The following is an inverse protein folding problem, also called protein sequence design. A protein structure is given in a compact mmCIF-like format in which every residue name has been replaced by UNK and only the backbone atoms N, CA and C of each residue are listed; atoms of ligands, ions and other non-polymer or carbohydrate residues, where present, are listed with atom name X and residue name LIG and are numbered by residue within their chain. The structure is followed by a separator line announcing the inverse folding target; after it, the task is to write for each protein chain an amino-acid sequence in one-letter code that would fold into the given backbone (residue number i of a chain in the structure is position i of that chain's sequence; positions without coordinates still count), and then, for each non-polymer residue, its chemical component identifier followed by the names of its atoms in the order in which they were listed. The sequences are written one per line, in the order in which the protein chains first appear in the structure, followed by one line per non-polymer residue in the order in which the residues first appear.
data_IF_688817579285
#
_entry.id   IF_688817579285
#
_cell.length_a   1.000
_cell.length_b   1.000
_cell.length_c   1.000
_cell.angle_alpha   90.00
_cell.angle_beta   90.00
_cell.angle_gamma   90.00
#
_symmetry.space_group_name_H-M   'P 1'
#
loop_
_entity.id
_entity.type
_entity.pdbx_description
1 polymer ?
#
# COMPACT_ATOMS: atom_id res chain seq x y z
N UNK A 1 3.49 -1.98 13.29
CA UNK A 1 3.78 -1.19 12.29
C UNK A 1 5.03 -1.10 12.79
N UNK A 2 5.76 -0.15 11.54
CA UNK A 2 7.11 0.15 11.95
C UNK A 2 7.28 1.43 13.08
N UNK A 3 7.88 1.86 14.32
CA UNK A 3 7.81 2.94 14.91
C UNK A 3 8.47 4.03 13.54
N UNK A 4 7.45 4.89 13.93
CA UNK A 4 7.88 6.12 13.00
C UNK A 4 8.91 7.20 13.49
N UNK A 5 10.03 6.98 14.68
CA UNK A 5 11.05 7.63 14.87
C UNK A 5 12.46 6.72 14.19
N UNK A 6 12.07 5.84 14.05
CA UNK A 6 12.75 4.91 12.81
C UNK A 6 12.85 5.22 11.44
N UNK A 7 11.77 5.54 10.78
CA UNK A 7 11.98 6.45 9.66
C UNK A 7 12.20 7.40 9.36
N UNK A 8 12.18 8.50 10.30
CA UNK A 8 12.47 9.50 10.08
C UNK A 8 13.62 9.94 9.70
N UNK A 9 14.75 9.36 9.91
CA UNK A 9 16.23 9.91 9.20
C UNK A 9 16.01 9.42 7.83
N UNK A 10 15.50 8.24 7.46
CA UNK A 10 15.81 7.36 5.63
C UNK A 10 14.88 8.60 4.94
N UNK A 11 13.73 8.89 5.86
CA UNK A 11 12.57 9.86 4.96
C UNK A 11 13.12 11.21 4.92
N UNK A 12 14.17 11.90 5.63
CA UNK A 12 14.68 12.97 5.53
C UNK A 12 15.69 13.42 4.58
N UNK A 13 16.65 11.87 4.46
CA UNK A 13 17.76 11.80 3.40
C UNK A 13 17.22 11.52 2.27
N UNK A 14 16.09 11.15 1.55
CA UNK A 14 15.48 10.38 0.76
C UNK A 14 14.59 11.84 0.03
N UNK A 15 14.35 12.78 0.87
CA UNK A 15 13.30 13.53 0.74
C UNK A 15 11.93 12.50 0.51
N UNK A 16 11.44 11.84 1.10
CA UNK A 16 10.53 10.82 0.74
C UNK A 16 9.43 11.59 0.93
N UNK A 17 8.04 11.08 0.25
CA UNK A 17 6.48 10.63 0.73
C UNK A 17 6.51 9.47 1.28
N UNK A 18 5.49 9.44 2.23
CA UNK A 18 5.29 8.12 3.05
C UNK A 18 3.42 7.68 1.92
N UNK A 19 3.67 6.92 1.23
CA UNK A 19 2.98 6.14 0.25
C UNK A 19 1.77 5.43 0.93
N UNK A 20 0.51 4.79 0.65
CA UNK A 20 -0.15 3.61 1.00
C UNK A 20 -1.62 4.07 0.04
N UNK A 21 -2.23 2.67 -0.33
CA UNK A 21 -3.29 2.46 -0.73
C UNK A 21 -4.22 2.77 0.43
N UNK A 22 -5.73 2.96 0.57
CA UNK A 22 -6.77 2.65 1.22
C UNK A 22 -7.49 0.84 1.41
N UNK A 23 -7.58 0.27 2.78
CA UNK A 23 -7.67 -0.86 2.53
C UNK A 23 -9.16 -1.01 3.19
N UNK A 24 -9.68 -2.32 3.10
CA UNK A 24 -11.07 -3.05 3.31
C UNK A 24 -11.32 -2.83 5.39
N UNK A 25 -10.31 -2.08 6.27
CA UNK A 25 -10.70 -2.27 7.35
C UNK A 25 -10.97 -0.70 7.52
N UNK A 26 -11.54 -0.67 8.63
CA UNK A 26 -12.87 0.60 9.07
C UNK A 26 -11.69 2.12 9.29
N UNK A 27 -10.69 2.04 9.70
CA UNK A 27 -9.68 3.05 9.52
C UNK A 27 -9.10 3.48 8.92
N UNK A 28 -8.72 2.81 7.37
CA UNK A 28 -8.15 3.44 6.25
C UNK A 28 -9.49 2.46 5.00
N UNK A 29 -10.73 2.99 4.96
CA UNK A 29 -11.35 2.25 4.08
C UNK A 29 -11.41 3.92 2.91
N UNK A 30 -11.23 5.06 3.43
CA UNK A 30 -11.16 6.12 2.72
C UNK A 30 -10.31 6.63 2.80
N UNK A 31 -9.75 7.91 1.68
CA UNK A 31 -8.42 8.83 2.07
C UNK A 31 -8.36 9.66 3.60
N UNK A 32 -9.61 10.56 3.81
CA UNK A 32 -10.10 11.10 5.11
C UNK A 32 -9.42 9.96 6.42
N UNK A 33 -10.11 8.71 6.83
CA UNK A 33 -10.10 8.25 7.51
C UNK A 33 -8.50 7.73 7.77
N UNK A 34 -8.19 7.60 6.58
CA UNK A 34 -6.65 6.40 6.44
C UNK A 34 -5.79 7.76 6.92
N UNK A 35 -5.83 9.13 6.33
CA UNK A 35 -4.69 10.43 6.72
C UNK A 35 -5.10 10.52 8.04
N UNK A 36 -6.30 10.11 8.75
CA UNK A 36 -6.62 11.15 10.29
C UNK A 36 -5.68 9.80 10.91
N UNK A 37 -5.52 8.48 10.55
CA UNK A 37 -4.98 7.27 11.43
C UNK A 37 -3.84 7.33 11.27
N UNK A 38 -3.24 7.70 10.11
CA UNK A 38 -1.40 7.94 10.05
C UNK A 38 -1.12 8.59 10.64
N UNK A 39 -1.81 10.01 11.20
CA UNK A 39 -1.55 11.23 11.99
C UNK A 39 -1.62 10.92 13.42
N UNK A 40 -3.00 10.44 13.65
CA UNK A 40 -3.10 9.93 14.90
C UNK A 40 -1.55 9.06 15.56
N UNK A 41 -1.07 8.05 14.80
CA UNK A 41 0.26 7.32 14.39
C UNK A 41 1.88 7.94 14.92
N UNK A 42 1.30 9.56 14.28
CA UNK A 42 2.56 10.40 14.17
C UNK A 42 3.49 10.15 12.68
N UNK A 43 2.72 9.80 12.06
CA UNK A 43 3.64 9.32 10.93
C UNK A 43 4.06 11.00 9.74
N UNK A 44 2.63 11.81 10.01
CA UNK A 44 2.55 13.30 9.75
C UNK A 44 3.94 13.66 10.06
N UNK A 45 4.72 13.52 11.15
CA UNK A 45 5.98 13.96 11.14
C UNK A 45 7.27 13.51 10.85
N UNK A 46 7.19 12.41 10.22
CA UNK A 46 8.27 11.64 8.96
C UNK A 46 8.27 12.04 8.40
N UNK A 47 7.26 12.67 7.57
CA UNK A 47 7.00 13.19 5.92
C UNK A 47 5.95 13.23 5.60
N UNK A 48 5.91 13.67 4.17
CA UNK A 48 4.21 13.78 3.48
C UNK A 48 3.73 12.83 3.42
N UNK A 49 2.32 12.87 3.47
CA UNK A 49 1.63 11.29 3.65
C UNK A 49 0.97 11.65 2.07
N UNK A 50 0.77 10.24 0.93
CA UNK A 50 -0.18 10.23 -0.10
C UNK A 50 -0.86 9.13 -0.43
N UNK A 51 -2.08 9.19 0.17
CA UNK A 51 -2.88 8.05 0.10
C UNK A 51 -3.31 7.91 -1.92
N UNK A 52 -2.38 6.91 -2.35
CA UNK A 52 -2.39 6.54 -3.69
C UNK A 52 -3.57 6.74 -4.37
N UNK A 53 -4.65 6.13 -3.89
CA UNK A 53 -6.29 5.88 -4.46
C UNK A 53 -6.99 6.42 -3.83
N UNK A 54 -6.69 8.37 -3.69
CA UNK A 54 -7.16 9.14 -3.03
C UNK A 54 -8.72 9.65 -4.18
N UNK A 55 -7.75 9.76 -5.15
CA UNK A 55 -8.72 9.86 -6.35
C UNK A 55 -9.53 9.10 -7.22
N UNK A 56 -8.73 8.37 -7.67
CA UNK A 56 -9.26 7.15 -8.60
C UNK A 56 -8.72 5.69 -8.72
N UNK A 57 -8.82 4.76 -9.05
CA UNK A 57 -7.73 3.40 -9.24
C UNK A 57 -7.80 3.47 -10.68
N UNK A 58 -6.33 2.91 -10.84
CA UNK A 58 -5.85 2.76 -12.21
C UNK A 58 -5.68 0.87 -12.32
N UNK A 59 -5.62 0.15 -13.79
CA UNK A 59 -4.68 -0.87 -13.96
C UNK A 59 -3.69 -1.02 -14.57
N UNK A 60 -2.70 -1.85 -13.43
CA UNK A 60 -1.35 -1.48 -14.67
C UNK A 60 -1.38 -2.89 -14.93
N UNK A 61 -0.83 -3.12 -16.38
CA UNK A 61 -0.45 -4.49 -16.75
C UNK A 61 0.25 -5.12 -16.35
N UNK A 62 0.53 -6.47 -16.24
CA UNK A 62 1.25 -7.57 -15.10
C UNK A 62 1.70 -8.27 -16.31
N UNK A 63 3.16 -8.07 -16.93
CA UNK A 63 3.89 -8.53 -17.95
C UNK A 63 4.02 -10.18 -17.86
N UNK A 64 3.76 -10.83 -18.27
CA UNK A 64 3.67 -12.50 -17.70
C UNK A 64 3.25 -13.25 -16.86
N UNK A 65 2.44 -12.31 -16.34
CA UNK A 65 1.74 -12.71 -14.68
C UNK A 65 1.21 -14.24 -15.11
N UNK A 66 1.59 -14.49 -14.26
CA UNK A 66 0.56 -16.56 -14.06
C UNK A 66 -0.86 -16.02 -14.10
N UNK A 67 -1.09 -16.01 -12.49
CA UNK A 67 -2.66 -15.05 -11.94
C UNK A 67 -2.89 -13.78 -12.29
N UNK A 68 -2.12 -13.11 -12.09
CA UNK A 68 -3.18 -11.33 -12.10
C UNK A 68 -2.17 -10.73 -13.70
N UNK A 69 -3.41 -10.70 -14.43
CA UNK A 69 -3.39 -10.03 -16.09
C UNK A 69 -2.93 -8.53 -15.98
N UNK A 70 -3.45 -7.68 -14.82
CA UNK A 70 -3.63 -6.38 -14.02
C UNK A 70 -3.27 -6.37 -12.77
N UNK A 71 -2.81 -5.30 -12.20
CA UNK A 71 -2.47 -4.96 -10.92
C UNK A 71 -3.50 -3.87 -10.77
N UNK A 72 -4.26 -3.38 -9.77
CA UNK A 72 -5.06 -2.58 -9.72
C UNK A 72 -5.03 -1.54 -8.52
N UNK A 73 -4.09 -0.39 -8.93
CA UNK A 73 -3.70 0.73 -7.76
C UNK A 73 -4.22 1.99 -7.94
N UNK A 74 -3.83 3.09 -6.91
CA UNK A 74 -4.46 4.29 -6.68
C UNK A 74 -3.52 5.01 -8.10
N UNK A 75 -4.25 6.06 -8.62
CA UNK A 75 -3.85 7.03 -9.71
C UNK A 75 -2.53 7.43 -9.59
N UNK A 76 -1.97 7.67 -8.17
CA UNK A 76 -1.06 8.83 -7.78
C UNK A 76 0.56 7.86 -7.74
N UNK A 77 0.25 6.49 -8.20
CA UNK A 77 1.49 5.67 -7.94
C UNK A 77 2.13 6.42 -9.33
N UNK A 78 1.55 6.45 -10.34
CA UNK A 78 2.26 7.32 -11.53
C UNK A 78 3.37 8.95 -11.31
N UNK A 79 2.75 9.37 -9.89
CA UNK A 79 4.00 10.24 -9.40
C UNK A 79 4.92 9.95 -8.62
N UNK A 80 5.73 8.85 -9.01
CA UNK A 80 6.70 8.94 -8.13
C UNK A 80 7.76 7.72 -8.96
N UNK A 81 8.72 8.23 -8.90
CA UNK A 81 9.96 7.65 -10.33
C UNK A 81 10.90 6.02 -9.24
N UNK A 82 10.71 6.64 -8.10
CA UNK A 82 10.96 5.48 -6.79
C UNK A 82 10.98 5.09 -5.82
N UNK A 83 10.63 3.92 -5.80
CA UNK A 83 9.43 2.87 -4.26
C UNK A 83 10.68 2.56 -3.65
N UNK A 84 10.81 3.03 -2.07
CA UNK A 84 11.58 1.96 -1.04
C UNK A 84 10.54 1.51 -0.55
N UNK A 85 10.76 -0.02 -0.38
CA UNK A 85 10.31 -0.81 0.87
C UNK A 85 10.70 -0.68 2.38
N UNK A 86 10.40 -0.61 3.46
CA UNK A 86 11.00 -0.84 4.14
C UNK A 86 9.62 -1.25 5.56
N UNK A 87 10.14 -2.37 5.75
CA UNK A 87 9.23 -3.90 5.85
C UNK A 87 9.74 -4.04 7.61
N UNK A 88 8.95 -5.04 8.60
CA UNK A 88 9.38 -5.95 9.08
C UNK A 88 9.29 -7.22 8.65
N UNK A 89 10.19 -8.04 9.25
CA UNK A 89 10.61 -9.53 8.76
C UNK A 89 9.76 -10.60 9.31
N UNK A 90 8.68 -10.78 9.08
CA UNK A 90 7.56 -11.37 10.23
C UNK A 90 7.13 -12.76 9.67
N UNK A 91 6.18 -13.51 10.20
CA UNK A 91 5.49 -14.41 10.12
C UNK A 91 4.30 -14.09 9.57
N UNK A 92 3.62 -14.39 8.68
CA UNK A 92 1.86 -14.06 8.69
C UNK A 92 1.12 -15.22 8.51
N UNK A 93 0.11 -15.47 8.87
CA UNK A 93 -0.85 -16.22 9.56
C UNK A 93 -1.20 -17.27 7.81
N UNK A 94 -1.59 -16.56 6.78
CA UNK A 94 -2.24 -16.70 5.59
C UNK A 94 -1.14 -17.12 4.85
N UNK A 95 -0.09 -16.06 4.25
CA UNK A 95 0.93 -16.49 3.37
C UNK A 95 2.61 -16.55 4.34
N UNK A 96 2.46 -17.24 5.25
CA UNK A 96 3.40 -17.78 6.32
C UNK A 96 4.91 -16.84 6.48
N UNK A 97 4.71 -15.95 5.19
CA UNK A 97 5.78 -14.91 5.15
C UNK A 97 5.26 -13.53 4.75
N UNK A 98 5.63 -12.76 5.61
CA UNK A 98 5.78 -11.08 5.63
C UNK A 98 6.70 -10.40 5.42
N UNK A 99 6.94 -9.58 3.98
CA UNK A 99 8.18 -8.91 3.91
C UNK A 99 7.69 -8.02 2.73
N UNK A 100 8.77 -7.34 2.10
CA UNK A 100 8.94 -6.34 0.87
C UNK A 100 7.73 -6.79 -0.27
N UNK A 101 7.80 -8.14 -0.49
CA UNK A 101 7.03 -8.69 -1.54
C UNK A 101 5.30 -8.99 -0.77
N UNK A 102 5.12 -8.99 -0.22
CA UNK A 102 4.05 -8.63 0.19
C UNK A 102 3.49 -7.45 0.94
N UNK A 103 4.36 -6.50 1.25
CA UNK A 103 4.19 -5.07 1.34
C UNK A 103 3.89 -4.44 0.11
N UNK A 104 4.46 -4.18 -0.69
CA UNK A 104 4.43 -4.02 -2.38
C UNK A 104 3.38 -4.24 -2.97
N UNK A 105 2.87 -5.71 -2.84
CA UNK A 105 1.51 -6.69 -3.68
C UNK A 105 0.41 -5.74 -2.79
N UNK A 106 0.67 -5.83 -1.65
CA UNK A 106 -0.79 -5.34 -0.65
C UNK A 106 -1.28 -4.02 -0.87
N UNK A 107 0.33 -3.19 0.34
CA UNK A 107 -0.08 -1.39 0.17
C UNK A 107 -0.05 -0.24 -1.00
N UNK A 108 0.59 -1.43 -2.24
CA UNK A 108 0.12 -0.51 -3.11
C UNK A 108 -0.90 -0.87 -3.36
N UNK A 109 -1.69 -1.88 -3.99
CA UNK A 109 -2.87 -2.27 -4.33
C UNK A 109 -4.04 -1.64 -3.18
N UNK A 110 -5.05 -1.01 -4.47
CA UNK A 110 -6.32 -0.91 -3.65
C UNK A 110 -7.33 -2.00 -3.10
N UNK A 111 -8.14 -1.97 -2.56
CA UNK A 111 -8.84 -2.34 -1.54
C UNK A 111 -9.41 -3.74 -2.59
N UNK A 112 -9.74 -3.39 -3.75
CA UNK A 112 -9.75 -4.01 -4.92
C UNK A 112 -8.81 -5.13 -5.17
N UNK A 113 -7.37 -4.19 -5.92
CA UNK A 113 -6.50 -5.00 -6.15
C UNK A 113 -5.49 -6.16 -4.72
N UNK A 114 -5.98 -5.60 -3.54
CA UNK A 114 -5.52 -6.36 -2.27
C UNK A 114 -5.80 -7.56 -2.66
N UNK A 115 -7.66 -7.49 -2.50
CA UNK A 115 -8.51 -9.04 -2.72
C UNK A 115 -8.12 -9.51 -4.45
N UNK A 116 -7.59 -9.00 -5.12
CA UNK A 116 -7.56 -9.54 -6.08
C UNK A 116 -5.96 -10.61 -6.12
N UNK A 117 -4.57 -9.99 -5.57
CA UNK A 117 -3.87 -10.18 -4.56
C UNK A 117 -4.07 -11.66 -4.46
N UNK A 118 -4.74 -11.39 -3.04
CA UNK A 118 -5.46 -12.39 -1.96
C UNK A 118 -5.75 -13.82 -2.57
N UNK A 119 -6.34 -13.67 -3.65
CA UNK A 119 -7.14 -14.96 -4.81
C UNK A 119 -6.65 -15.44 -5.74
N UNK A 120 -5.24 -15.01 -5.59
CA UNK A 120 -4.79 -15.28 -7.11
C UNK A 120 -5.13 -14.76 -8.28
N UNK A 121 -6.19 -14.04 -8.79
CA UNK A 121 -6.82 -13.47 -9.46
C UNK A 121 -8.41 -13.98 -9.32
N UNK A 122 -8.74 -14.46 -8.79
CA UNK A 122 -10.34 -15.25 -8.98
C UNK A 122 -11.29 -14.10 -8.52
N UNK A 123 -10.66 -13.36 -7.49
CA UNK A 123 -11.67 -12.05 -6.89
C UNK A 123 -11.97 -11.29 -7.27
N UNK A 124 -12.14 -9.97 -8.16
CA UNK A 124 -11.97 -8.55 -8.52
C UNK A 124 -12.56 -7.88 -7.69
N UNK A 125 -13.48 -7.86 -6.70
CA UNK A 125 -14.26 -7.67 -5.67
C UNK A 125 -14.47 -8.14 -4.02
N UNK A 126 -14.47 -6.96 -3.49
CA UNK A 126 -14.16 -7.53 -1.72
C UNK A 126 -15.81 -8.19 -1.19
N UNK A 127 -16.51 -7.12 -1.88
CA UNK A 127 -17.94 -7.10 -1.68
C UNK A 127 -18.99 -8.10 -1.83
N UNK A 128 -18.69 -8.88 -2.88
CA UNK A 128 -19.34 -9.60 -3.80
C UNK A 128 -19.00 -11.37 -3.56
#
# INVERSE_FOLDING_TARGET
MIDPALLKPIADELHATLIESNYMDSARSNAAAHLATAKSLGYDKVAPIDILDAEKEIAIPVHNGYHLKNFITGSHLANYDTLVSIVRFKGHNLQRYGGSMKNLSICLGTARGACQVHSAGEVTDYYH
#
